data_IF_785608590587
#
_entry.id   IF_785608590587
#
_cell.length_a   1.000
_cell.length_b   1.000
_cell.length_c   1.000
_cell.angle_alpha   90.00
_cell.angle_beta   90.00
_cell.angle_gamma   90.00
#
_symmetry.space_group_name_H-M   'P 1'
#
loop_
_entity.id
_entity.type
_entity.pdbx_description
1 polymer ?
#
# COMPACT_ATOMS: atom_id res chain seq x y z
N UNK A 1 1.99 33.90 -10.14
CA UNK A 1 1.67 33.10 -8.33
C UNK A 1 2.88 32.00 -8.60
N UNK A 2 3.99 32.20 -8.14
CA UNK A 2 4.85 31.22 -7.92
C UNK A 2 4.89 29.70 -7.76
N UNK A 3 5.12 28.88 -8.67
CA UNK A 3 4.64 27.04 -8.40
C UNK A 3 5.04 27.19 -7.16
N UNK A 4 6.10 27.55 -6.70
CA UNK A 4 6.44 27.43 -4.95
C UNK A 4 5.63 27.50 -4.08
N UNK A 5 5.00 28.35 -3.95
CA UNK A 5 3.88 28.58 -3.05
C UNK A 5 2.86 27.96 -3.01
N UNK A 6 2.38 27.57 -4.06
CA UNK A 6 1.44 26.23 -4.59
C UNK A 6 1.92 24.52 -3.62
N UNK A 7 2.93 24.44 -3.84
CA UNK A 7 3.46 23.31 -3.67
C UNK A 7 3.81 23.19 -1.69
N UNK A 8 4.01 24.80 -1.10
CA UNK A 8 4.01 24.87 0.36
C UNK A 8 2.59 25.27 0.55
N UNK A 9 1.47 25.05 -0.19
CA UNK A 9 0.15 25.21 0.36
C UNK A 9 -0.17 24.02 0.80
N UNK A 10 0.19 23.06 -0.54
CA UNK A 10 -0.22 21.42 -0.85
C UNK A 10 0.56 20.94 0.45
N UNK A 11 1.75 20.92 0.62
CA UNK A 11 2.16 20.48 2.04
C UNK A 11 1.44 20.98 3.21
N UNK A 12 1.38 22.02 3.63
CA UNK A 12 0.73 22.55 4.90
C UNK A 12 -0.32 21.77 4.75
N UNK A 13 -1.60 21.42 3.66
CA UNK A 13 -3.16 21.17 3.73
C UNK A 13 -2.98 19.59 3.87
N UNK A 14 -2.06 19.19 3.10
CA UNK A 14 -1.76 17.58 3.85
C UNK A 14 -1.21 17.38 4.56
N UNK A 15 -0.94 18.07 5.95
CA UNK A 15 0.26 17.68 7.17
C UNK A 15 -1.50 18.19 7.98
N UNK A 16 -1.71 19.25 7.63
CA UNK A 16 -3.37 19.19 8.10
C UNK A 16 -4.31 18.00 8.44
N UNK A 17 -4.64 18.22 7.04
CA UNK A 17 -5.34 16.86 6.51
C UNK A 17 -5.17 15.33 7.69
N UNK A 18 -3.95 15.05 7.62
CA UNK A 18 -3.26 14.07 8.25
C UNK A 18 -3.54 13.64 9.56
N UNK A 19 -2.91 14.92 10.30
CA UNK A 19 -3.24 15.67 11.30
C UNK A 19 -4.93 15.02 12.02
N UNK A 20 -5.51 16.07 11.11
CA UNK A 20 -7.21 15.86 11.79
C UNK A 20 -7.59 14.33 11.37
N UNK A 21 -6.46 13.32 10.45
CA UNK A 21 -7.73 11.82 10.21
C UNK A 21 -7.43 11.12 11.45
N UNK A 22 -6.75 11.47 12.61
CA UNK A 22 -6.56 10.72 13.98
C UNK A 22 -7.86 11.41 15.25
N UNK A 23 -8.93 12.43 14.65
CA UNK A 23 -9.48 13.09 15.20
C UNK A 23 -11.14 12.23 14.72
N UNK A 24 -11.90 11.76 15.54
CA UNK A 24 -13.09 10.58 15.16
C UNK A 24 -14.36 11.64 14.72
N UNK A 25 -14.30 12.70 14.89
CA UNK A 25 -15.43 14.17 15.24
C UNK A 25 -15.08 14.81 13.18
N UNK A 26 -13.91 14.52 13.42
CA UNK A 26 -13.40 15.27 11.88
C UNK A 26 -13.88 14.12 10.41
N UNK A 27 -13.69 13.24 10.95
CA UNK A 27 -14.11 12.15 9.99
C UNK A 27 -15.87 11.74 9.52
N UNK A 28 -16.26 12.14 10.83
CA UNK A 28 -17.91 12.12 10.69
C UNK A 28 -18.54 13.27 9.87
N UNK A 29 -17.47 14.30 9.48
CA UNK A 29 -18.66 15.36 8.77
C UNK A 29 -17.98 15.15 7.69
N UNK A 30 -18.89 15.28 6.72
CA UNK A 30 -18.75 15.06 5.29
C UNK A 30 -18.44 15.95 4.52
N UNK A 31 -18.29 17.14 4.74
CA UNK A 31 -17.71 18.58 4.02
C UNK A 31 -15.95 18.64 4.62
N UNK A 32 -15.71 17.97 5.71
CA UNK A 32 -14.47 18.22 6.24
C UNK A 32 -13.62 16.84 5.20
N UNK A 33 -14.10 15.60 5.40
CA UNK A 33 -13.74 14.77 4.96
C UNK A 33 -13.59 14.93 3.21
N UNK A 34 -14.24 15.37 2.90
CA UNK A 34 -14.38 15.97 1.33
C UNK A 34 -13.06 17.04 0.88
N UNK A 35 -12.82 17.96 2.17
CA UNK A 35 -11.76 18.50 2.05
C UNK A 35 -10.42 18.30 2.31
N UNK A 36 -10.65 17.01 2.83
CA UNK A 36 -9.01 16.22 3.56
C UNK A 36 -8.91 15.55 2.28
N UNK A 37 -9.78 14.65 1.88
CA UNK A 37 -9.57 13.69 0.88
C UNK A 37 -8.97 15.10 -0.63
N UNK A 38 -9.03 15.90 -0.91
CA UNK A 38 -8.66 17.26 -2.02
C UNK A 38 -7.32 17.35 -1.71
N UNK A 39 -6.77 17.41 -0.44
CA UNK A 39 -5.63 17.39 0.05
C UNK A 39 -4.15 16.07 0.02
N UNK A 40 -5.08 14.90 0.30
CA UNK A 40 -4.38 14.03 0.08
C UNK A 40 -4.43 14.01 -1.67
N UNK A 41 -5.24 13.95 -2.23
CA UNK A 41 -5.21 13.89 -3.92
C UNK A 41 -4.03 14.70 -4.22
N UNK A 42 -4.13 15.91 -3.95
CA UNK A 42 -3.09 17.17 -4.59
C UNK A 42 -1.63 16.62 -4.29
N UNK A 43 -1.59 16.02 -2.85
CA UNK A 43 -0.13 15.89 -2.93
C UNK A 43 0.17 14.15 -3.52
N UNK A 44 -0.66 13.68 -3.35
CA UNK A 44 -0.62 12.29 -4.10
C UNK A 44 -0.66 12.65 -5.83
N UNK A 45 -0.86 13.81 -6.44
CA UNK A 45 -0.44 14.39 -7.65
C UNK A 45 0.55 14.63 -8.12
N UNK A 46 1.65 15.08 -7.17
CA UNK A 46 2.38 16.13 -6.75
C UNK A 46 3.89 14.65 -6.94
N UNK A 47 3.78 13.37 -6.59
CA UNK A 47 4.39 12.25 -6.47
C UNK A 47 4.47 11.91 -5.55
N UNK A 48 4.30 12.82 -4.37
CA UNK A 48 4.70 12.26 -2.58
C UNK A 48 4.59 10.99 -2.69
N UNK A 49 5.35 9.77 -2.44
CA UNK A 49 5.16 8.31 -1.86
C UNK A 49 4.45 8.04 -1.13
N UNK A 50 4.71 8.98 -0.01
CA UNK A 50 4.34 8.80 1.51
C UNK A 50 2.40 9.11 1.20
N UNK A 51 2.28 10.38 0.55
CA UNK A 51 1.00 10.67 0.29
C UNK A 51 0.18 9.44 -0.82
N UNK A 52 0.82 9.25 -1.65
CA UNK A 52 0.25 7.98 -2.46
C UNK A 52 -0.10 7.10 -1.73
N UNK A 53 0.86 6.65 -0.92
CA UNK A 53 0.79 5.36 -0.47
C UNK A 53 -0.68 5.44 1.28
N UNK A 54 -0.58 6.42 1.43
CA UNK A 54 -2.06 7.17 2.27
C UNK A 54 -3.00 7.01 1.84
N UNK A 55 -3.31 7.71 0.93
CA UNK A 55 -4.30 7.80 0.41
C UNK A 55 -4.34 6.55 -0.68
N UNK A 56 -3.94 6.04 -1.06
CA UNK A 56 -4.30 4.62 -1.75
C UNK A 56 -4.65 3.59 -0.79
N UNK A 57 -4.49 3.53 0.44
CA UNK A 57 -4.84 2.68 1.55
C UNK A 57 -6.49 3.69 1.53
N UNK A 58 -6.31 4.75 2.32
CA UNK A 58 -7.90 5.20 2.09
C UNK A 58 -8.90 5.08 1.29
N UNK A 59 -8.19 4.87 0.33
CA UNK A 59 -9.53 4.56 -1.03
C UNK A 59 -9.51 3.13 -0.98
N UNK A 60 -9.07 2.24 -0.92
CA UNK A 60 -9.02 0.81 -1.24
C UNK A 60 -10.27 0.30 0.37
N UNK A 61 -9.62 0.78 1.25
CA UNK A 61 -10.56 0.17 2.22
C UNK A 61 -11.43 0.89 3.01
N UNK A 62 -11.91 2.72 2.47
CA UNK A 62 -13.07 3.53 3.12
C UNK A 62 -13.81 4.05 1.56
N UNK A 63 -13.09 3.88 0.72
CA UNK A 63 -13.74 4.57 -0.66
C UNK A 63 -15.32 3.83 -0.84
N UNK A 64 -15.43 4.85 -1.80
CA UNK A 64 -16.78 4.22 -1.97
C UNK A 64 -17.14 3.87 -3.47
N UNK A 65 -17.59 2.61 -3.72
CA UNK A 65 -17.51 2.53 -5.48
C UNK A 65 -16.30 1.62 -6.48
N UNK A 66 -16.71 1.21 -7.59
CA UNK A 66 -15.36 0.92 -7.92
C UNK A 66 -14.19 1.75 -8.52
N UNK A 67 -14.62 2.50 -8.51
CA UNK A 67 -13.66 3.53 -9.09
C UNK A 67 -12.41 4.08 -7.57
N UNK A 68 -13.06 3.64 -6.41
CA UNK A 68 -12.23 4.58 -5.51
C UNK A 68 -11.56 3.72 -5.39
N UNK A 69 -11.87 2.91 -5.66
CA UNK A 69 -10.98 0.82 -4.99
C UNK A 69 -9.58 1.36 -6.67
N UNK A 70 -9.94 1.15 -8.12
CA UNK A 70 -9.29 1.40 -9.10
C UNK A 70 -8.11 2.35 -9.06
N UNK A 71 -8.57 3.37 -8.16
CA UNK A 71 -7.64 4.57 -8.30
C UNK A 71 -7.09 4.45 -6.72
N UNK A 72 -6.96 3.74 -5.92
CA UNK A 72 -6.36 3.20 -4.65
C UNK A 72 -5.50 2.11 -4.96
N UNK A 73 -6.27 1.65 -6.12
CA UNK A 73 -4.72 0.62 -6.63
C UNK A 73 -3.67 1.17 -7.33
N UNK A 74 -4.24 2.14 -8.14
CA UNK A 74 -3.41 3.02 -8.62
C UNK A 74 -2.61 3.66 -7.97
N UNK A 75 -2.70 4.03 -6.78
CA UNK A 75 -2.36 5.12 -6.05
C UNK A 75 -0.51 4.30 -5.61
N UNK A 76 -1.13 3.00 -4.70
CA UNK A 76 -0.30 2.11 -4.31
C UNK A 76 0.42 1.51 -5.31
N UNK A 77 0.69 1.36 -6.53
CA UNK A 77 1.51 1.05 -7.39
C UNK A 77 2.04 2.18 -7.75
N UNK A 78 2.10 3.32 -7.79
CA UNK A 78 2.81 4.49 -7.72
C UNK A 78 3.67 4.56 -6.57
N UNK A 79 3.30 4.19 -5.60
CA UNK A 79 3.83 4.22 -4.03
C UNK A 79 5.12 2.88 -3.87
N UNK A 80 4.44 2.08 -4.17
CA UNK A 80 5.26 0.62 -4.25
C UNK A 80 6.67 0.95 -5.27
N UNK A 81 6.37 1.56 -6.60
CA UNK A 81 7.17 1.62 -7.41
C UNK A 81 8.42 2.88 -7.11
N UNK A 82 7.83 4.01 -5.88
CA UNK A 82 8.70 4.67 -5.31
C UNK A 82 9.33 4.06 -3.94
N UNK A 83 9.39 3.13 -3.82
CA UNK A 83 9.82 2.01 -2.59
C UNK A 83 9.02 2.03 -1.24
N UNK A 84 7.70 2.38 -1.52
CA UNK A 84 6.98 2.12 0.12
C UNK A 84 6.38 0.63 0.08
N UNK A 85 7.13 0.00 0.82
CA UNK A 85 7.07 -1.48 1.63
C UNK A 85 5.89 -1.98 1.60
N UNK A 86 4.90 -0.79 2.28
CA UNK A 86 3.59 -1.07 2.86
C UNK A 86 2.62 -1.07 1.30
N UNK A 87 2.97 -0.14 0.54
CA UNK A 87 1.98 -0.09 -0.64
C UNK A 87 1.91 -1.67 -1.51
N UNK A 88 3.53 -1.93 -1.53
CA UNK A 88 4.13 -2.74 -1.95
C UNK A 88 3.70 -4.36 -1.31
N UNK A 89 3.28 -4.20 0.08
CA UNK A 89 2.79 -5.54 0.71
C UNK A 89 1.15 -5.90 0.32
N UNK A 90 0.44 -4.52 0.15
CA UNK A 90 -0.85 -4.64 0.39
C UNK A 90 -1.24 -4.76 -0.93
N UNK A 91 -0.37 -4.30 -2.51
CA UNK A 91 -0.30 -5.00 -3.40
C UNK A 91 -0.61 -6.66 -4.06
N UNK A 92 0.25 -6.92 -3.15
CA UNK A 92 0.34 -8.78 -2.79
C UNK A 92 -0.43 -9.01 -2.12
N UNK A 93 -1.29 -8.49 -1.10
CA UNK A 93 -2.42 -9.25 -0.77
C UNK A 93 -3.75 -9.24 -1.96
N UNK A 94 -3.78 -7.94 -2.57
CA UNK A 94 -4.80 -7.88 -3.23
C UNK A 94 -4.96 -8.81 -4.28
N UNK A 95 -3.60 -9.33 -4.89
CA UNK A 95 -3.31 -9.75 -6.24
C UNK A 95 -3.92 -11.30 -5.47
N UNK A 96 -3.66 -11.75 -4.40
CA UNK A 96 -3.53 -12.94 -4.08
C UNK A 96 -5.30 -13.20 -3.71
N UNK A 97 -5.95 -12.27 -3.44
CA UNK A 97 -7.50 -12.31 -3.04
C UNK A 97 -7.96 -12.12 -4.56
N UNK A 98 -7.76 -11.32 -5.60
CA UNK A 98 -8.43 -11.46 -6.38
C UNK A 98 -9.90 -10.37 -6.11
N UNK A 99 -10.32 -9.79 -7.19
CA UNK A 99 -11.44 -9.75 -7.59
C UNK A 99 -12.98 -10.40 -7.89
N UNK A 100 -13.82 -9.22 -8.45
CA UNK A 100 -14.66 -9.87 -9.09
C UNK A 100 -14.82 -9.64 -10.79
N UNK A 101 -13.39 -8.47 -10.74
CA UNK A 101 -12.89 -8.58 -12.05
C UNK A 101 -11.60 -8.90 -12.04
N UNK A 102 -10.71 -9.18 -11.15
CA UNK A 102 -9.49 -10.05 -11.55
C UNK A 102 -9.77 -10.98 -10.85
N UNK A 103 -9.26 -12.03 -11.51
CA UNK A 103 -8.68 -13.61 -10.60
C UNK A 103 -7.54 -13.34 -9.55
N UNK A 104 -7.03 -14.17 -8.61
CA UNK A 104 -6.34 -14.45 -7.90
C UNK A 104 -4.97 -14.77 -8.60
N UNK A 105 -4.19 -14.11 -8.80
CA UNK A 105 -2.42 -14.06 -9.23
C UNK A 105 -1.50 -14.29 -7.75
N UNK A 106 -1.11 -15.47 -7.75
CA UNK A 106 -0.05 -15.81 -6.98
C UNK A 106 1.07 -15.40 -7.44
N UNK A 107 1.58 -15.31 -8.60
CA UNK A 107 2.74 -14.69 -9.31
C UNK A 107 2.80 -13.12 -9.26
N UNK A 108 1.72 -12.45 -9.33
CA UNK A 108 1.86 -11.34 -8.96
C UNK A 108 1.82 -10.78 -7.86
N UNK A 109 1.04 -11.47 -6.73
CA UNK A 109 1.65 -11.59 -5.20
C UNK A 109 2.87 -11.90 -5.12
N UNK A 110 3.72 -12.61 -5.93
CA UNK A 110 4.52 -12.65 -5.08
C UNK A 110 5.81 -11.73 -5.83
N UNK A 111 5.77 -11.34 -6.78
CA UNK A 111 6.59 -9.89 -7.09
C UNK A 111 6.05 -9.17 -6.17
N UNK A 112 5.02 -8.29 -5.89
CA UNK A 112 4.52 -7.37 -4.91
C UNK A 112 5.32 -7.64 -3.65
N UNK A 113 5.00 -8.83 -3.07
CA UNK A 113 5.21 -9.49 -2.21
C UNK A 113 7.28 -9.48 -1.83
N UNK A 114 7.87 -9.32 -3.13
CA UNK A 114 9.63 -9.51 -3.44
C UNK A 114 9.69 -7.54 -3.18
N UNK A 115 9.15 -7.06 -3.81
CA UNK A 115 9.44 -5.78 -3.49
C UNK A 115 9.07 -4.87 -2.20
N UNK A 116 8.02 -5.85 -1.74
CA UNK A 116 8.04 -5.39 -0.04
C UNK A 116 8.92 -5.64 0.67
N UNK A 117 9.61 -6.74 0.33
CA UNK A 117 10.70 -7.57 1.12
C UNK A 117 11.94 -6.64 0.85
N UNK A 118 12.18 -5.95 -0.38
CA UNK A 118 13.37 -5.64 -0.43
C UNK A 118 13.07 -3.97 0.03
N UNK A 119 11.97 -3.18 0.07
CA UNK A 119 11.69 -2.28 1.01
C UNK A 119 11.81 -2.48 2.23
N UNK A 120 12.05 -3.46 2.92
CA UNK A 120 11.84 -3.63 4.45
C UNK A 120 10.90 -4.20 5.16
N UNK A 121 9.93 -4.50 4.55
CA UNK A 121 8.37 -4.44 5.12
C UNK A 121 8.71 -6.22 6.21
N UNK A 122 8.52 -6.03 7.08
CA UNK A 122 8.41 -7.26 8.29
C UNK A 122 7.28 -8.47 7.92
N UNK A 123 6.52 -8.57 7.41
CA UNK A 123 5.69 -9.63 6.99
C UNK A 123 6.34 -10.19 5.92
N UNK A 124 6.71 -9.44 4.89
CA UNK A 124 6.73 -10.14 3.30
C UNK A 124 7.47 -11.20 3.35
N UNK A 125 8.51 -11.47 4.30
CA UNK A 125 9.12 -12.56 4.59
C UNK A 125 8.30 -13.88 4.37
N UNK A 126 7.42 -13.71 5.75
CA UNK A 126 6.87 -14.68 5.87
C UNK A 126 5.43 -15.06 5.02
N UNK A 127 4.85 -13.98 4.13
CA UNK A 127 3.89 -14.26 3.46
C UNK A 127 4.38 -15.28 1.86
N UNK A 128 5.66 -14.87 1.63
CA UNK A 128 5.96 -15.24 0.62
C UNK A 128 6.43 -16.90 0.81
N UNK A 129 7.08 -16.86 2.60
CA UNK A 129 7.05 -18.55 2.93
C UNK A 129 5.98 -19.02 2.93
N UNK A 130 4.83 -18.61 3.18
CA UNK A 130 3.55 -19.36 3.31
C UNK A 130 3.08 -19.81 1.97
N UNK A 131 3.14 -19.12 1.00
CA UNK A 131 2.77 -18.68 -0.32
C UNK A 131 3.63 -20.00 -1.07
N UNK A 132 5.45 -20.15 -1.37
CA UNK A 132 5.57 -21.03 -1.78
C UNK A 132 5.88 -22.58 -0.95
N UNK A 133 5.29 -22.73 0.30
CA UNK A 133 5.04 -23.69 0.80
C UNK A 133 4.00 -24.54 0.59
N UNK A 134 2.62 -23.83 0.33
CA UNK A 134 1.36 -24.14 0.09
C UNK A 134 1.33 -24.50 -1.41
N UNK A 135 1.70 -23.50 -2.11
CA UNK A 135 1.56 -23.02 -3.65
C UNK A 135 -0.28 -22.62 -3.66
N UNK A 136 -0.14 -22.20 -5.15
CA UNK A 136 -1.75 -21.28 -5.58
C UNK A 136 -1.79 -21.79 -6.57
N UNK A 137 -2.81 -21.84 -7.82
CA UNK A 137 -3.19 -21.53 -9.26
C UNK A 137 -2.42 -20.97 -9.82
N UNK A 138 -1.60 -21.38 -11.04
CA UNK A 138 -0.34 -20.44 -11.69
C UNK A 138 1.39 -20.41 -10.76
N UNK A 139 1.43 -21.08 -9.22
CA UNK A 139 2.37 -20.94 -8.64
C UNK A 139 2.71 -22.55 -8.00
N UNK A 140 3.63 -23.42 -8.48
CA UNK A 140 4.06 -24.72 -7.38
C UNK A 140 4.53 -24.10 -6.59
N UNK A 141 3.99 -25.62 -6.06
CA UNK A 141 4.43 -25.39 -4.47
C UNK A 141 6.52 -25.62 -4.17
N UNK A 142 7.34 -24.56 -3.72
CA UNK A 142 8.85 -24.79 -3.63
C UNK A 142 9.70 -24.50 -2.20
N UNK A 143 9.27 -26.14 -1.66
CA UNK A 143 9.71 -26.06 -0.36
C UNK A 143 11.26 -25.35 -0.18
N UNK A 144 12.31 -25.23 -0.98
CA UNK A 144 14.01 -24.52 -0.35
C UNK A 144 13.48 -23.12 -0.59
N UNK A 145 12.19 -22.52 -1.91
CA UNK A 145 12.34 -20.59 -1.65
C UNK A 145 11.32 -20.76 -0.15
N UNK A 146 10.23 -21.45 0.02
CA UNK A 146 9.52 -21.57 1.52
C UNK A 146 10.68 -21.28 2.49
N UNK A 147 11.49 -22.14 2.76
CA UNK A 147 12.78 -22.52 3.82
C UNK A 147 13.75 -21.54 3.69
N UNK A 148 14.13 -20.58 2.78
CA UNK A 148 14.62 -19.26 2.36
C UNK A 148 13.79 -18.19 2.95
N UNK A 149 12.84 -17.99 2.87
CA UNK A 149 12.01 -17.04 3.48
C UNK A 149 11.70 -17.16 4.45
N UNK A 150 11.63 -17.79 5.22
CA UNK A 150 11.31 -18.33 6.50
C UNK A 150 12.44 -18.16 7.29
N UNK A 151 13.19 -18.44 7.01
CA UNK A 151 14.86 -17.67 7.56
C UNK A 151 14.74 -16.44 7.91
N UNK A 152 14.89 -15.40 6.63
CA UNK A 152 14.58 -14.11 6.54
C UNK A 152 13.36 -14.05 7.48
N UNK A 153 12.12 -14.46 7.67
CA UNK A 153 11.28 -13.74 8.48
C UNK A 153 11.85 -13.94 10.03
N UNK A 154 12.66 -14.54 10.08
CA UNK A 154 13.32 -14.95 11.75
C UNK A 154 14.33 -14.10 11.91
N UNK A 155 14.95 -13.97 11.11
CA UNK A 155 16.40 -12.99 10.98
C UNK A 155 15.52 -11.76 11.00
N UNK A 156 14.86 -11.53 10.31
CA UNK A 156 14.13 -9.76 10.68
C UNK A 156 13.58 -9.54 12.53
N UNK A 157 12.48 -10.80 12.81
CA UNK A 157 12.07 -10.74 14.13
C UNK A 157 13.14 -10.83 15.07
N UNK A 158 14.49 -11.23 14.91
CA UNK A 158 15.45 -11.13 15.87
C UNK A 158 16.21 -9.81 16.26
N UNK A 159 16.36 -9.07 14.92
CA UNK A 159 16.39 -7.40 14.85
C UNK A 159 16.05 -6.54 15.54
N UNK A 160 14.65 -6.77 16.04
CA UNK A 160 13.95 -5.93 16.57
C UNK A 160 13.57 -6.01 17.90
N UNK A 161 14.62 -7.09 18.48
CA UNK A 161 14.36 -7.08 19.88
C UNK A 161 15.69 -6.65 20.66
#
# INVERSE_FOLDING_TARGET
MSRWLWQIRARLGYWLARRLFHWPAALRQPRLWQWMQGQYGRMANLGDTSAQSFYGHILLFRGQGLGAREEGLRLLRLAAQGGDGKAAYQLGVQALQGDTRQASNAVQAVHWWEMALAAGHPLAAGRLSQLYGEGAPGLQADPLAAERYAALAEGARRSER
#
